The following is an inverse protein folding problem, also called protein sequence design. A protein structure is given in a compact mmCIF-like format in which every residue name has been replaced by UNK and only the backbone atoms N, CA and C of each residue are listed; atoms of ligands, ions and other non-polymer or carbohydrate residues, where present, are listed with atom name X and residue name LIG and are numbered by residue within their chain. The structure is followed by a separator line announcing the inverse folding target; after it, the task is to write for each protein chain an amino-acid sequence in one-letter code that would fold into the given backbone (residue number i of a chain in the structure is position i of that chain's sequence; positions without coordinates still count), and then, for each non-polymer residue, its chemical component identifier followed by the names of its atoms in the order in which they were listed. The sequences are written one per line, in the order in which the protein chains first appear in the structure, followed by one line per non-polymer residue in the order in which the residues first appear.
data_IF_127092369539
#
_entry.id   IF_127092369539
#
_cell.length_a   1.000
_cell.length_b   1.000
_cell.length_c   1.000
_cell.angle_alpha   90.00
_cell.angle_beta   90.00
_cell.angle_gamma   90.00
#
_symmetry.space_group_name_H-M   'P 1'
#
loop_
_entity.id
_entity.type
_entity.pdbx_description
1 polymer ?
#
# COMPACT_ATOMS: atom_id res chain seq x y z
N UNK A 1 -28.15 2.66 24.45
CA UNK A 1 -28.93 2.14 25.21
C UNK A 1 -28.26 2.13 26.59
N UNK A 2 -28.61 2.62 27.80
CA UNK A 2 -28.33 2.51 29.16
C UNK A 2 -28.68 1.02 29.78
N UNK A 3 -28.28 0.27 29.45
CA UNK A 3 -28.67 -0.59 30.42
C UNK A 3 -28.42 -0.34 32.00
N UNK A 4 -29.91 -0.58 32.76
CA UNK A 4 -30.14 0.11 33.69
C UNK A 4 -30.14 -1.95 34.72
N UNK A 5 -28.67 -1.88 34.63
CA UNK A 5 -28.86 -3.14 35.62
C UNK A 5 -29.64 -3.01 36.86
N UNK A 6 -30.70 -4.30 37.13
CA UNK A 6 -31.55 -4.61 38.54
C UNK A 6 -30.73 -4.24 39.62
N UNK A 7 -30.82 -3.42 40.67
CA UNK A 7 -30.13 -3.72 41.66
C UNK A 7 -30.31 -5.23 42.46
N UNK A 8 -29.40 -5.57 42.32
CA UNK A 8 -29.50 -7.61 42.96
C UNK A 8 -28.96 -7.25 44.27
N UNK A 9 -30.21 -7.98 44.97
CA UNK A 9 -29.83 -8.48 46.55
C UNK A 9 -29.40 -10.04 46.18
N UNK A 10 -28.28 -10.29 47.21
CA UNK A 10 -28.09 -11.24 47.99
C UNK A 10 -28.95 -11.69 49.41
N UNK A 11 -29.17 -12.80 49.79
CA UNK A 11 -29.71 -13.07 51.58
C UNK A 11 -29.20 -14.60 51.46
N UNK A 12 -28.53 -14.50 52.54
CA UNK A 12 -27.86 -15.31 53.26
C UNK A 12 -28.69 -15.59 54.75
N UNK A 13 -28.58 -17.27 55.06
CA UNK A 13 -29.22 -17.25 56.37
C UNK A 13 -29.02 -17.75 57.22
N UNK A 14 -28.27 -18.19 58.44
CA UNK A 14 -27.62 -18.84 58.82
C UNK A 14 -26.23 -18.76 59.20
N UNK A 15 -25.87 -17.55 59.20
CA UNK A 15 -24.64 -16.97 59.22
C UNK A 15 -23.78 -17.40 60.78
N UNK A 16 -22.41 -17.59 60.64
CA UNK A 16 -21.82 -18.31 61.43
C UNK A 16 -20.24 -17.08 61.36
N UNK A 17 -19.43 -16.69 62.21
CA UNK A 17 -18.30 -16.41 62.21
C UNK A 17 -18.33 -14.73 61.91
N UNK A 18 -17.30 -14.19 61.02
CA UNK A 18 -17.30 -13.00 60.85
C UNK A 18 -17.22 -12.70 58.98
N UNK A 19 -17.48 -13.65 58.31
CA UNK A 19 -16.88 -13.56 56.60
C UNK A 19 -18.41 -14.35 56.03
N UNK A 20 -18.74 -13.66 54.90
CA UNK A 20 -19.87 -13.82 54.09
C UNK A 20 -18.92 -13.68 52.68
N UNK A 21 -19.28 -15.09 51.94
CA UNK A 21 -19.15 -14.99 50.49
C UNK A 21 -19.65 -14.37 49.83
N UNK A 22 -19.49 -13.22 49.23
CA UNK A 22 -20.34 -12.22 48.00
C UNK A 22 -20.66 -12.69 46.72
N UNK A 23 -22.24 -13.20 46.44
CA UNK A 23 -22.13 -13.64 44.94
C UNK A 23 -21.28 -12.89 43.61
N UNK A 24 -21.23 -11.25 43.97
CA UNK A 24 -20.23 -10.52 43.16
C UNK A 24 -19.14 -9.89 43.54
N UNK A 25 -18.32 -10.11 42.93
CA UNK A 25 -17.02 -9.26 43.77
C UNK A 25 -17.01 -7.68 43.49
N UNK A 26 -16.82 -7.04 44.75
CA UNK A 26 -16.98 -5.54 44.74
C UNK A 26 -15.90 -5.33 45.15
N UNK A 27 -15.22 -3.70 44.90
CA UNK A 27 -14.26 -2.71 45.15
C UNK A 27 -14.04 -1.93 46.39
N UNK A 28 -15.14 -1.85 46.45
CA UNK A 28 -15.65 -1.00 47.86
C UNK A 28 -16.96 -1.20 48.60
N UNK A 29 -16.66 -0.92 50.15
CA UNK A 29 -17.60 -1.36 50.99
C UNK A 29 -19.16 -0.46 50.15
N UNK A 30 -18.91 0.93 49.69
CA UNK A 30 -19.63 1.24 49.18
C UNK A 30 -20.84 1.11 47.88
N UNK A 31 -19.74 0.29 47.53
CA UNK A 31 -20.86 -0.64 46.24
C UNK A 31 -22.11 -1.26 46.97
N UNK A 32 -21.93 -2.20 48.29
CA UNK A 32 -22.96 -2.51 48.72
C UNK A 32 -23.68 -1.78 49.79
N UNK A 33 -24.87 -2.10 50.39
CA UNK A 33 -25.80 -2.07 51.65
C UNK A 33 -25.83 -3.29 52.47
N UNK A 34 -24.84 -3.20 53.65
CA UNK A 34 -25.09 -4.42 54.17
C UNK A 34 -26.15 -4.87 55.97
N UNK A 35 -27.12 -5.36 55.53
CA UNK A 35 -27.86 -5.17 56.72
C UNK A 35 -27.90 -6.75 57.42
N UNK A 36 -28.11 -6.76 58.64
CA UNK A 36 -27.24 -7.75 59.63
C UNK A 36 -29.16 -7.68 60.69
N UNK A 37 -29.86 -8.95 60.22
CA UNK A 37 -30.85 -9.22 61.17
C UNK A 37 -31.92 -7.64 61.21
N UNK A 38 -32.63 -7.19 59.53
CA UNK A 38 -32.66 -6.28 59.59
C UNK A 38 -32.37 -4.64 59.92
N UNK A 39 -30.71 -4.76 60.20
CA UNK A 39 -30.13 -3.83 60.78
C UNK A 39 -29.47 -3.42 60.19
N UNK A 40 -29.32 -1.98 59.25
CA UNK A 40 -27.93 -1.43 58.50
C UNK A 40 -26.81 -1.44 58.92
N UNK A 41 -26.23 -1.83 58.28
CA UNK A 41 -24.51 -1.92 59.13
C UNK A 41 -23.92 -0.40 58.64
N UNK A 42 -23.19 0.20 59.43
CA UNK A 42 -22.20 1.30 59.15
C UNK A 42 -21.57 0.57 57.70
N UNK A 43 -20.52 1.57 56.94
CA UNK A 43 -19.27 1.09 56.19
C UNK A 43 -18.15 1.09 57.38
N UNK A 44 -18.29 1.96 58.48
CA UNK A 44 -17.22 1.38 59.25
C UNK A 44 -17.34 -0.01 60.05
N UNK A 45 -18.04 -0.68 60.27
CA UNK A 45 -18.36 -2.03 60.73
C UNK A 45 -18.41 -3.17 59.37
N UNK A 46 -17.73 -2.96 58.42
CA UNK A 46 -17.65 -4.26 57.18
C UNK A 46 -16.13 -3.98 56.77
N UNK A 47 -15.71 -4.58 56.07
CA UNK A 47 -15.23 -4.55 55.02
C UNK A 47 -15.27 -5.50 53.80
N UNK A 48 -14.62 -5.32 52.53
CA UNK A 48 -15.00 -6.00 51.36
C UNK A 48 -12.99 -6.48 50.29
N UNK A 49 -12.86 -7.59 50.29
CA UNK A 49 -12.18 -7.46 49.50
C UNK A 49 -12.98 -8.87 48.69
N UNK A 50 -12.22 -8.32 47.25
CA UNK A 50 -13.20 -9.30 46.22
C UNK A 50 -14.50 -9.80 46.16
N UNK A 51 -14.64 -11.14 46.44
CA UNK A 51 -16.01 -11.55 46.77
C UNK A 51 -16.18 -11.79 48.18
N UNK A 52 -15.20 -11.52 49.40
CA UNK A 52 -15.35 -11.36 50.93
C UNK A 52 -15.67 -10.35 51.81
N UNK A 53 -16.84 -10.41 52.27
CA UNK A 53 -16.75 -9.42 53.11
C UNK A 53 -16.96 -9.82 54.22
N UNK A 54 -16.11 -8.88 55.18
CA UNK A 54 -15.94 -9.22 56.43
C UNK A 54 -16.61 -8.34 57.94
N UNK A 55 -17.62 -8.49 58.37
CA UNK A 55 -18.06 -7.78 59.72
C UNK A 55 -17.33 -7.73 60.58
N UNK A 56 -17.42 -6.67 61.45
CA UNK A 56 -16.69 -6.24 62.36
C UNK A 56 -17.25 -6.86 64.05
N UNK A 57 -18.46 -7.61 63.59
CA UNK A 57 -18.93 -8.61 64.58
C UNK A 57 -19.19 -10.05 64.29
N UNK A 58 -19.18 -11.24 65.27
CA UNK A 58 -19.32 -12.37 64.68
C UNK A 58 -20.73 -12.51 64.93
N UNK A 59 -21.55 -13.11 63.51
CA UNK A 59 -22.45 -13.95 64.06
C UNK A 59 -22.91 -15.43 64.09
N UNK A 60 -24.12 -15.14 64.81
CA UNK A 60 -24.92 -16.32 65.41
C UNK A 60 -25.85 -16.75 65.38
N UNK A 61 -26.04 -17.37 63.46
CA UNK A 61 -26.98 -17.65 63.00
C UNK A 61 -28.18 -16.58 62.66
N UNK A 62 -26.93 -15.57 62.47
CA UNK A 62 -27.90 -14.31 61.63
C UNK A 62 -28.54 -14.59 60.45
N UNK A 63 -29.05 -13.59 60.43
CA UNK A 63 -29.64 -13.29 58.86
C UNK A 63 -28.87 -12.00 58.05
N UNK A 64 -28.29 -12.36 56.60
CA UNK A 64 -27.48 -11.49 56.76
C UNK A 64 -28.57 -10.95 55.08
N UNK A 65 -28.62 -9.55 54.52
CA UNK A 65 -28.85 -9.19 53.40
C UNK A 65 -27.73 -8.51 52.71
N UNK A 66 -27.60 -8.56 51.52
CA UNK A 66 -26.54 -7.79 50.97
C UNK A 66 -27.06 -6.81 49.53
N UNK A 67 -27.60 -5.57 50.14
CA UNK A 67 -28.24 -4.96 48.17
C UNK A 67 -26.63 -4.30 47.26
N UNK A 68 -26.48 -4.52 46.48
CA UNK A 68 -25.41 -4.18 45.34
C UNK A 68 -25.94 -3.02 44.98
N UNK A 69 -25.74 -2.07 45.11
CA UNK A 69 -26.25 -0.23 45.05
C UNK A 69 -25.47 0.34 44.00
N UNK A 70 -23.81 -0.26 43.51
CA UNK A 70 -23.48 0.65 42.74
C UNK A 70 -22.41 -0.27 41.93
N UNK A 71 -22.35 -0.50 40.53
CA UNK A 71 -21.34 -0.38 39.82
C UNK A 71 -20.88 0.74 39.40
N UNK A 72 -19.20 1.01 39.84
CA UNK A 72 -18.53 2.01 38.75
C UNK A 72 -18.49 1.49 37.83
N UNK A 73 -19.19 2.16 36.62
CA UNK A 73 -18.62 2.20 35.25
C UNK A 73 -17.43 2.95 35.27
N UNK A 74 -16.50 1.95 35.60
CA UNK A 74 -15.01 2.36 35.21
C UNK A 74 -14.92 2.76 33.72
N UNK A 75 -15.07 3.87 32.88
CA UNK A 75 -15.14 4.04 31.66
C UNK A 75 -13.22 3.51 31.36
N UNK A 76 -13.38 2.27 31.28
CA UNK A 76 -12.14 2.09 31.01
C UNK A 76 -11.51 2.50 29.89
N UNK A 77 -10.84 3.57 30.13
CA UNK A 77 -9.67 4.42 29.28
C UNK A 77 -8.19 3.23 29.02
N UNK A 78 -8.19 2.55 28.11
CA UNK A 78 -7.00 1.44 28.28
C UNK A 78 -5.69 2.21 28.83
N UNK A 79 -5.28 1.97 29.78
CA UNK A 79 -3.42 2.70 29.65
C UNK A 79 -2.83 2.60 28.17
N UNK A 80 -2.01 3.27 28.35
CA UNK A 80 -1.14 3.19 27.21
C UNK A 80 -0.26 2.30 27.17
N UNK A 81 -0.64 1.33 25.61
CA UNK A 81 -0.29 0.38 25.25
C UNK A 81 -0.68 -1.13 25.78
N UNK A 82 -1.58 -0.64 26.26
CA UNK A 82 -2.55 -1.80 26.50
C UNK A 82 -3.01 -2.67 26.12
N UNK A 83 -3.55 -1.85 24.65
CA UNK A 83 -4.66 -2.70 23.92
C UNK A 83 -4.20 -3.10 22.98
N UNK A 84 -3.75 -4.69 22.85
CA UNK A 84 -3.17 -5.12 21.65
C UNK A 84 -3.91 -5.70 20.15
N UNK A 85 -3.37 -6.19 19.62
CA UNK A 85 -4.17 -6.28 18.26
C UNK A 85 -5.02 -7.56 18.63
N UNK A 86 -4.55 -8.21 19.37
CA UNK A 86 -5.33 -9.15 19.29
C UNK A 86 -6.90 -9.23 20.04
N UNK A 87 -6.75 -7.92 20.67
CA UNK A 87 -7.63 -7.33 21.93
C UNK A 87 -9.26 -6.51 20.49
N UNK A 88 -8.57 -6.33 19.21
CA UNK A 88 -9.14 -5.47 18.40
C UNK A 88 -9.90 -6.91 17.68
N UNK A 89 -11.37 -6.63 17.14
CA UNK A 89 -12.18 -7.54 16.22
C UNK A 89 -11.53 -7.36 14.88
N UNK A 90 -10.89 -6.23 14.14
CA UNK A 90 -10.36 -5.60 13.33
C UNK A 90 -8.77 -5.58 13.32
N UNK A 91 -8.21 -6.82 13.22
CA UNK A 91 -6.40 -6.52 13.34
C UNK A 91 -5.27 -5.81 12.34
N UNK A 92 -6.00 -6.20 11.66
CA UNK A 92 -5.55 -5.25 10.09
C UNK A 92 -6.40 -4.87 9.38
N UNK A 93 -5.70 -3.92 8.64
CA UNK A 93 -6.44 -3.40 6.62
C UNK A 93 -5.70 -3.78 6.08
N UNK A 94 -6.74 -3.86 4.92
CA UNK A 94 -6.31 -4.27 4.16
C UNK A 94 -5.56 -2.97 2.78
N UNK A 95 -4.29 -2.84 2.13
CA UNK A 95 -3.53 -2.18 1.62
C UNK A 95 -3.38 -2.60 0.04
N UNK A 96 -3.73 -2.11 -1.05
CA UNK A 96 -3.52 -2.94 -2.41
C UNK A 96 -3.88 -4.41 -2.20
N UNK A 97 -4.77 -4.89 -1.53
CA UNK A 97 -5.14 -6.38 -1.88
C UNK A 97 -4.52 -7.27 -0.71
N UNK A 98 -3.70 -6.53 -0.19
CA UNK A 98 -2.86 -7.31 0.81
C UNK A 98 -3.23 -6.60 2.52
N UNK A 99 -3.53 -7.49 3.34
CA UNK A 99 -3.80 -7.50 5.11
C UNK A 99 -2.35 -7.22 5.71
N UNK A 100 -2.56 -5.83 6.14
CA UNK A 100 -1.09 -5.39 6.82
C UNK A 100 -1.88 -5.26 8.61
N UNK A 101 -1.22 -5.93 9.48
CA UNK A 101 -1.28 -6.13 10.87
C UNK A 101 -1.65 -4.69 11.01
N UNK A 102 -2.14 -4.05 12.06
CA UNK A 102 -1.76 -2.92 12.50
C UNK A 102 -0.80 -2.64 14.01
N UNK A 103 -0.17 -1.62 13.33
CA UNK A 103 1.45 -1.41 13.75
C UNK A 103 1.76 -1.62 12.80
N UNK A 104 1.79 -2.57 11.45
CA UNK A 104 2.76 -3.39 10.60
C UNK A 104 3.42 -2.16 9.66
N UNK A 105 4.02 -2.51 8.98
CA UNK A 105 4.36 -1.46 7.44
C UNK A 105 4.31 -2.14 6.10
N UNK A 106 3.73 -1.87 5.48
CA UNK A 106 3.34 -2.33 3.93
C UNK A 106 4.00 -1.21 3.21
N UNK A 107 4.71 -1.78 2.17
CA UNK A 107 5.47 -0.68 0.80
C UNK A 107 4.40 -0.87 -0.06
N UNK A 108 4.06 0.37 -0.75
CA UNK A 108 2.76 0.43 -1.78
C UNK A 108 4.30 0.20 -3.03
N UNK A 109 4.19 -0.63 -3.45
CA UNK A 109 5.53 -1.17 -4.62
C UNK A 109 5.32 -0.35 -5.87
N UNK A 110 5.83 0.16 -6.59
CA UNK A 110 5.74 0.47 -7.73
C UNK A 110 6.67 -0.06 -8.93
N UNK A 111 7.07 -1.27 -8.32
CA UNK A 111 8.48 -1.64 -9.34
C UNK A 111 7.72 -2.81 -9.71
N UNK A 112 8.36 -3.10 -10.92
CA UNK A 112 9.49 -2.79 -11.51
C UNK A 112 9.41 -1.30 -11.94
N UNK A 113 10.31 -0.83 -11.99
CA UNK A 113 10.82 0.55 -12.87
C UNK A 113 12.21 0.90 -13.21
N UNK A 114 12.69 1.32 -14.59
CA UNK A 114 13.27 1.38 -15.45
C UNK A 114 13.41 2.68 -16.43
N UNK A 115 14.67 3.19 -16.38
CA UNK A 115 15.39 4.06 -17.58
C UNK A 115 16.59 3.82 -18.17
N UNK A 116 16.37 3.83 -19.86
CA UNK A 116 17.89 3.38 -20.49
C UNK A 116 17.78 4.82 -21.11
N UNK A 117 19.16 4.91 -21.86
CA UNK A 117 19.29 5.54 -22.71
C UNK A 117 20.39 4.87 -23.91
N UNK A 118 20.61 5.91 -25.25
CA UNK A 118 21.75 5.40 -26.14
C UNK A 118 22.49 6.86 -26.31
N UNK A 119 24.05 6.81 -26.04
CA UNK A 119 24.94 7.59 -26.31
C UNK A 119 25.49 7.56 -27.88
N UNK A 120 25.38 8.84 -28.74
CA UNK A 120 25.81 8.54 -29.99
C UNK A 120 24.92 8.49 -31.22
N UNK A 121 25.06 8.04 -32.21
CA UNK A 121 24.25 7.86 -33.18
C UNK A 121 23.47 6.39 -33.05
N UNK A 122 22.57 6.05 -34.08
CA UNK A 122 22.72 4.69 -34.70
C UNK A 122 21.40 4.90 -35.92
N UNK A 123 22.63 4.27 -37.13
CA UNK A 123 22.37 4.29 -38.11
C UNK A 123 20.76 3.54 -38.98
N UNK A 124 19.46 4.60 -39.24
CA UNK A 124 18.85 3.51 -39.69
C UNK A 124 18.47 3.60 -41.76
N UNK A 125 18.32 2.30 -41.79
CA UNK A 125 18.12 2.08 -43.55
C UNK A 125 16.79 2.96 -43.79
N UNK A 126 17.03 3.79 -45.03
CA UNK A 126 15.59 4.50 -45.41
C UNK A 126 14.09 3.29 -45.48
N UNK A 127 13.59 3.77 -44.84
CA UNK A 127 11.88 3.06 -44.96
C UNK A 127 12.00 2.15 -44.12
N UNK A 128 12.89 1.81 -43.14
CA UNK A 128 12.92 0.31 -42.64
C UNK A 128 12.56 0.50 -41.39
N UNK A 129 11.86 -0.35 -40.20
CA UNK A 129 11.06 -0.49 -39.42
C UNK A 129 13.02 -0.87 -38.81
N UNK A 130 13.41 -0.11 -37.81
CA UNK A 130 14.61 -0.72 -36.77
C UNK A 130 14.80 -0.64 -35.39
N UNK A 131 14.70 -1.35 -34.59
CA UNK A 131 14.07 -1.37 -33.23
C UNK A 131 15.48 -0.22 -32.76
N UNK A 132 15.33 0.57 -31.83
CA UNK A 132 16.06 1.73 -31.33
C UNK A 132 17.02 1.28 -30.38
N UNK A 133 18.46 1.23 -29.98
CA UNK A 133 19.48 0.33 -29.29
C UNK A 133 19.19 1.32 -27.90
N UNK A 134 18.44 1.65 -26.96
CA UNK A 134 18.47 2.18 -25.58
C UNK A 134 19.36 1.24 -25.01
N UNK A 135 21.29 1.15 -25.13
CA UNK A 135 21.90 -0.02 -24.46
C UNK A 135 22.27 0.27 -23.34
N UNK A 136 22.40 1.46 -22.82
CA UNK A 136 22.55 2.50 -21.52
C UNK A 136 21.60 2.65 -20.67
N UNK A 137 21.57 1.08 -19.87
CA UNK A 137 20.97 1.82 -18.19
C UNK A 137 20.82 2.57 -17.49
N UNK A 138 20.46 3.16 -17.40
CA UNK A 138 20.66 4.45 -16.32
C UNK A 138 20.59 3.47 -14.59
N UNK A 139 19.10 3.11 -14.67
CA UNK A 139 18.41 2.26 -13.25
C UNK A 139 17.40 1.02 -13.60
N UNK A 140 17.60 0.11 -13.33
CA UNK A 140 16.59 -0.52 -13.30
C UNK A 140 16.18 -1.58 -11.89
N UNK A 141 15.60 -1.31 -10.87
CA UNK A 141 14.93 -2.11 -10.03
C UNK A 141 14.45 -3.72 -9.71
N UNK A 142 14.27 -4.49 -10.61
CA UNK A 142 13.95 -6.06 -10.86
C UNK A 142 14.73 -6.92 -11.91
N UNK A 143 15.60 -6.14 -12.40
CA UNK A 143 16.59 -6.37 -13.36
C UNK A 143 15.87 -6.84 -14.55
N UNK A 144 14.47 -6.02 -15.03
CA UNK A 144 13.54 -6.11 -15.63
C UNK A 144 13.88 -5.93 -17.53
N UNK A 145 14.94 -5.04 -17.10
CA UNK A 145 15.39 -4.41 -18.66
C UNK A 145 16.62 -5.23 -19.06
N UNK A 146 16.94 -5.55 -20.49
CA UNK A 146 17.58 -6.23 -20.77
C UNK A 146 18.82 -5.15 -21.72
N UNK A 147 19.54 -4.45 -21.21
CA UNK A 147 20.27 -3.36 -21.29
C UNK A 147 21.27 -3.82 -23.41
N UNK A 148 21.44 -5.32 -23.38
CA UNK A 148 21.86 -6.04 -24.48
C UNK A 148 21.04 -6.06 -25.50
N UNK A 149 19.69 -6.00 -25.51
CA UNK A 149 18.40 -6.38 -26.46
C UNK A 149 17.77 -5.23 -26.60
N UNK A 150 17.79 -3.84 -25.59
CA UNK A 150 16.87 -2.76 -25.65
C UNK A 150 15.41 -3.26 -25.07
N UNK A 151 15.07 -4.02 -24.27
CA UNK A 151 14.40 -4.82 -24.36
C UNK A 151 13.80 -4.55 -22.72
N UNK A 152 12.28 -4.11 -22.57
CA UNK A 152 11.61 -4.14 -21.00
C UNK A 152 10.79 -5.93 -21.02
N UNK A 153 11.07 -6.59 -20.13
CA UNK A 153 10.34 -7.79 -19.91
C UNK A 153 9.76 -7.93 -18.23
N UNK A 154 7.99 -7.95 -18.33
CA UNK A 154 7.71 -8.08 -16.79
C UNK A 154 7.99 -8.92 -16.04
N UNK A 155 8.17 -9.08 -14.99
CA UNK A 155 8.90 -10.15 -14.03
C UNK A 155 7.87 -11.25 -13.56
N UNK A 156 8.06 -12.12 -12.94
CA UNK A 156 7.30 -12.95 -12.34
C UNK A 156 6.11 -12.33 -11.43
N UNK A 157 4.99 -12.35 -10.72
CA UNK A 157 4.55 -11.73 -10.13
C UNK A 157 4.01 -9.82 -10.04
N UNK A 158 4.75 -9.30 -11.49
CA UNK A 158 4.39 -7.89 -11.47
C UNK A 158 3.75 -8.03 -12.89
N UNK A 159 3.02 -8.68 -13.16
CA UNK A 159 1.80 -8.27 -14.19
C UNK A 159 0.82 -7.06 -13.24
N UNK A 160 0.17 -6.01 -14.31
CA UNK A 160 -0.52 -5.01 -13.98
C UNK A 160 -0.44 -3.79 -14.88
N UNK A 161 -0.40 -2.39 -14.76
CA UNK A 161 -0.98 -1.58 -15.41
C UNK A 161 0.48 -0.79 -15.25
N UNK A 162 1.24 -0.44 -16.56
CA UNK A 162 2.25 -0.10 -17.14
C UNK A 162 2.56 1.23 -17.66
N UNK A 163 3.32 2.41 -16.63
CA UNK A 163 3.74 3.52 -17.73
C UNK A 163 4.67 3.60 -18.55
N UNK A 164 4.73 3.69 -20.06
CA UNK A 164 6.33 3.21 -20.88
C UNK A 164 5.95 4.49 -21.32
N UNK A 165 7.41 5.24 -21.85
CA UNK A 165 7.90 6.53 -22.46
C UNK A 165 8.80 6.13 -23.21
N UNK A 166 8.87 6.99 -24.40
CA UNK A 166 10.22 6.29 -25.33
C UNK A 166 10.51 8.37 -26.04
N UNK A 167 11.35 8.91 -25.68
CA UNK A 167 11.87 9.79 -26.78
C UNK A 167 12.95 9.34 -27.91
N UNK A 168 13.16 9.89 -28.67
CA UNK A 168 13.67 9.72 -30.00
C UNK A 168 14.21 11.14 -30.20
N UNK A 169 15.33 11.44 -31.04
CA UNK A 169 16.15 12.33 -31.89
C UNK A 169 16.34 11.95 -33.16
N UNK A 170 15.56 12.38 -34.58
CA UNK A 170 16.09 11.75 -35.50
C UNK A 170 16.86 13.15 -36.48
N UNK A 171 17.96 12.13 -37.42
CA UNK A 171 18.85 13.10 -37.76
C UNK A 171 18.46 12.79 -39.17
N UNK A 172 18.79 13.90 -40.31
CA UNK A 172 19.30 13.38 -41.92
C UNK A 172 20.82 14.29 -42.11
N UNK A 173 21.48 13.75 -42.67
CA UNK A 173 23.00 14.18 -43.48
C UNK A 173 22.61 15.25 -44.11
N UNK A 174 21.82 15.12 -45.68
CA UNK A 174 21.35 16.51 -45.65
C UNK A 174 20.45 17.90 -45.07
N UNK A 175 21.15 18.90 -45.11
CA UNK A 175 19.72 19.67 -44.97
C UNK A 175 18.68 19.88 -45.48
N UNK A 176 17.35 19.07 -44.88
CA UNK A 176 16.03 19.40 -45.47
C UNK A 176 16.02 17.61 -45.70
N UNK A 177 16.14 16.64 -45.38
CA UNK A 177 15.51 15.36 -46.15
C UNK A 177 14.90 14.22 -45.43
N UNK A 178 14.33 14.76 -44.10
CA UNK A 178 13.42 14.08 -43.05
C UNK A 178 11.71 13.71 -43.87
N UNK A 179 11.71 13.21 -44.24
CA UNK A 179 10.12 12.95 -45.24
C UNK A 179 9.41 12.45 -44.00
N UNK A 180 9.60 11.36 -43.55
CA UNK A 180 8.91 10.87 -42.25
C UNK A 180 9.68 10.24 -41.53
N UNK A 181 9.10 10.47 -40.07
CA UNK A 181 9.89 10.19 -38.60
C UNK A 181 8.90 9.51 -37.90
N UNK A 182 9.32 8.20 -38.02
CA UNK A 182 8.00 7.26 -36.81
C UNK A 182 8.98 6.67 -35.71
N UNK A 183 7.86 6.68 -34.47
CA UNK A 183 8.57 5.97 -33.57
C UNK A 183 7.45 5.17 -32.77
N UNK A 184 7.51 4.01 -32.28
CA UNK A 184 6.67 2.82 -32.09
C UNK A 184 6.78 2.04 -31.41
N UNK A 185 6.07 1.58 -29.91
CA UNK A 185 6.10 0.57 -29.30
C UNK A 185 5.56 -0.59 -29.80
N UNK A 186 6.54 -1.43 -29.37
CA UNK A 186 5.74 -2.72 -29.86
C UNK A 186 5.84 -4.11 -28.01
N UNK A 187 4.92 -4.24 -28.48
CA UNK A 187 4.06 -5.40 -27.62
C UNK A 187 4.67 -6.86 -28.50
N UNK A 188 5.92 -7.73 -27.65
CA UNK A 188 5.47 -9.07 -28.08
C UNK A 188 5.96 -9.28 -29.37
N UNK A 189 6.87 -8.16 -29.33
CA UNK A 189 6.97 -8.07 -31.12
C UNK A 189 5.96 -7.95 -32.20
N UNK A 190 4.46 -7.49 -31.70
CA UNK A 190 3.88 -6.48 -32.42
C UNK A 190 3.50 -4.86 -32.30
N UNK A 191 3.09 -4.15 -33.22
CA UNK A 191 2.78 -3.22 -33.28
C UNK A 191 1.65 -2.94 -32.35
N UNK A 192 2.13 -2.06 -30.81
CA UNK A 192 1.00 -1.59 -30.37
C UNK A 192 0.73 -0.30 -31.01
N UNK A 193 1.54 0.99 -30.64
CA UNK A 193 1.50 2.27 -30.73
C UNK A 193 2.54 2.90 -31.70
N UNK A 194 1.90 3.80 -33.03
CA UNK A 194 2.79 4.19 -33.80
C UNK A 194 2.76 5.88 -33.37
N UNK A 195 3.66 6.80 -33.42
CA UNK A 195 3.15 7.73 -33.93
C UNK A 195 4.55 8.34 -34.99
N UNK A 196 3.74 8.90 -36.11
CA UNK A 196 4.53 9.67 -37.33
C UNK A 196 4.17 11.07 -37.47
N UNK A 197 5.36 11.28 -38.31
CA UNK A 197 5.54 13.05 -38.18
C UNK A 197 5.61 12.75 -39.99
N UNK A 198 4.78 13.76 -40.62
CA UNK A 198 4.88 13.73 -42.48
C UNK A 198 5.58 14.98 -42.70
N UNK A 199 6.27 15.22 -43.23
CA UNK A 199 6.73 16.48 -43.97
C UNK A 199 7.39 16.68 -45.73
N UNK A 200 5.67 16.95 -45.82
CA UNK A 200 5.66 16.98 -47.52
C UNK A 200 5.89 18.00 -48.53
N UNK A 201 5.94 18.87 -47.92
CA UNK A 201 6.72 20.30 -48.77
C UNK A 201 7.96 20.79 -48.19
N UNK A 202 8.37 20.69 -46.89
CA UNK A 202 9.35 21.36 -45.78
C UNK A 202 9.70 20.01 -45.08
N UNK A 203 10.93 19.37 -46.22
CA UNK A 203 11.36 18.32 -45.27
C UNK A 203 12.29 19.05 -44.26
N UNK A 204 12.99 18.35 -43.50
CA UNK A 204 13.75 18.83 -41.69
C UNK A 204 14.90 17.94 -41.90
N UNK A 205 15.88 18.32 -41.21
CA UNK A 205 16.46 17.83 -40.85
C UNK A 205 16.99 16.99 -39.56
N UNK A 206 16.11 17.57 -39.06
CA UNK A 206 16.56 17.19 -37.43
C UNK A 206 14.74 16.95 -36.79
N UNK A 207 14.09 16.21 -36.23
CA UNK A 207 13.03 16.19 -35.52
C UNK A 207 13.15 15.27 -34.37
N UNK A 208 12.74 15.29 -33.20
CA UNK A 208 12.77 14.81 -31.95
C UNK A 208 10.90 14.11 -31.47
N UNK A 209 10.71 12.83 -31.39
CA UNK A 209 9.23 12.20 -31.62
C UNK A 209 8.91 11.53 -29.95
N UNK A 210 8.36 11.92 -29.23
CA UNK A 210 8.20 11.41 -27.82
C UNK A 210 6.88 10.40 -27.57
N UNK A 211 6.54 9.21 -27.45
CA UNK A 211 6.04 8.33 -27.48
C UNK A 211 5.43 7.99 -26.57
N UNK A 212 4.61 7.60 -25.41
CA UNK A 212 4.08 7.31 -24.39
C UNK A 212 2.42 6.53 -24.25
N UNK A 213 2.65 5.56 -23.66
CA UNK A 213 1.02 4.50 -23.28
C UNK A 213 1.23 4.07 -21.95
N UNK A 214 -0.32 3.61 -21.49
CA UNK A 214 0.06 3.12 -20.28
C UNK A 214 -0.94 1.73 -20.74
N UNK A 215 -0.51 0.66 -20.60
CA UNK A 215 -0.27 -0.71 -20.96
C UNK A 215 -0.93 -1.74 -20.02
N UNK A 216 -1.93 -2.52 -20.22
CA UNK A 216 -1.86 -3.56 -19.29
C UNK A 216 -0.83 -4.59 -19.78
N UNK A 217 -0.04 -5.18 -18.59
CA UNK A 217 1.02 -6.12 -18.96
C UNK A 217 0.83 -7.34 -18.43
N UNK A 218 1.16 -8.32 -19.17
CA UNK A 218 1.11 -9.88 -18.06
C UNK A 218 2.35 -10.24 -18.13
N UNK A 219 2.76 -11.18 -17.23
CA UNK A 219 3.90 -11.88 -16.59
C UNK A 219 4.61 -12.23 -18.09
N UNK A 220 6.09 -11.91 -17.97
CA UNK A 220 7.03 -12.18 -19.39
C UNK A 220 6.14 -11.50 -20.53
N UNK A 221 5.71 -10.29 -20.80
CA UNK A 221 5.14 -9.50 -21.70
C UNK A 221 6.65 -8.66 -22.18
N UNK A 222 6.91 -8.57 -23.09
CA UNK A 222 7.93 -7.31 -23.39
C UNK A 222 7.34 -6.34 -24.36
N UNK A 223 8.16 -5.47 -24.09
CA UNK A 223 8.42 -3.88 -24.39
C UNK A 223 9.68 -3.21 -25.16
N UNK A 224 9.56 -3.42 -26.73
CA UNK A 224 11.01 -2.66 -27.41
C UNK A 224 9.99 -1.48 -28.27
N UNK A 225 11.20 -0.56 -28.60
CA UNK A 225 10.88 0.26 -28.79
C UNK A 225 11.80 0.47 -30.51
N UNK A 226 10.75 1.15 -31.57
CA UNK A 226 11.34 0.94 -32.80
C UNK A 226 11.20 2.27 -33.31
N UNK A 227 11.78 2.47 -34.32
CA UNK A 227 11.95 3.69 -35.37
C UNK A 227 11.82 3.78 -36.95
N UNK A 228 11.39 4.40 -37.85
CA UNK A 228 11.55 4.01 -39.09
C UNK A 228 11.55 5.74 -39.59
N UNK A 229 13.00 6.35 -40.16
CA UNK A 229 13.23 7.24 -40.97
C UNK A 229 12.56 6.76 -42.49
N UNK A 230 11.84 7.81 -43.13
CA UNK A 230 12.06 7.87 -44.77
C UNK A 230 12.77 8.97 -44.89
N UNK A 231 13.54 9.05 -45.58
CA UNK A 231 14.64 9.83 -46.21
C UNK A 231 13.94 10.62 -47.85
N UNK A 232 14.02 11.70 -47.98
CA UNK A 232 13.59 11.71 -49.18
C UNK A 232 14.68 11.26 -50.48
N UNK A 233 15.93 11.69 -50.26
CA UNK A 233 16.97 11.32 -50.97
C UNK A 233 17.19 9.67 -50.93
N UNK A 234 16.52 8.75 -50.37
CA UNK A 234 16.58 7.50 -50.49
C UNK A 234 17.96 7.15 -49.86
N UNK A 235 18.36 8.13 -49.38
CA UNK A 235 20.05 7.80 -47.99
C UNK A 235 19.42 7.17 -46.79
N UNK A 236 20.86 6.53 -46.18
CA UNK A 236 20.05 6.45 -44.32
C UNK A 236 19.81 7.62 -43.86
N UNK A 237 19.01 7.22 -42.97
CA UNK A 237 19.20 8.30 -41.63
C UNK A 237 19.97 7.77 -40.34
N UNK A 238 19.87 8.81 -39.31
CA UNK A 238 20.78 8.68 -37.91
C UNK A 238 19.96 9.47 -36.93
N UNK A 239 19.66 8.01 -35.69
CA UNK A 239 18.58 8.46 -34.74
C UNK A 239 19.66 9.06 -33.11
N UNK A 240 19.41 10.04 -32.29
CA UNK A 240 20.55 9.68 -31.37
C UNK A 240 20.41 10.77 -30.52
N UNK A 241 21.51 11.70 -30.28
CA UNK A 241 21.60 12.30 -29.21
C UNK A 241 22.34 13.92 -30.11
N UNK A 242 22.26 13.38 -31.11
CA UNK A 242 22.78 14.65 -32.28
C UNK A 242 23.92 15.10 -32.02
N UNK A 243 24.78 14.42 -31.36
CA UNK A 243 26.39 14.50 -31.51
C UNK A 243 26.76 15.65 -30.48
N UNK A 244 25.65 15.82 -29.25
CA UNK A 244 25.75 16.71 -28.32
C UNK A 244 25.63 16.30 -27.18
N UNK A 245 26.18 17.54 -25.89
CA UNK A 245 25.69 16.80 -24.50
C UNK A 245 23.96 16.83 -24.29
N UNK A 246 23.30 16.81 -25.16
CA UNK A 246 21.85 16.76 -24.78
C UNK A 246 21.48 15.11 -25.31
N UNK A 247 21.13 14.43 -24.28
CA UNK A 247 20.48 13.07 -24.47
C UNK A 247 19.04 13.43 -24.57
N UNK A 248 18.84 13.55 -26.37
CA UNK A 248 17.49 13.15 -26.79
C UNK A 248 16.96 11.86 -26.83
N UNK A 249 17.47 10.79 -26.19
CA UNK A 249 16.98 9.40 -26.31
C UNK A 249 17.18 8.65 -24.96
N UNK A 250 15.68 8.67 -24.73
CA UNK A 250 15.22 7.67 -23.48
C UNK A 250 14.11 6.72 -23.61
N UNK A 251 14.33 5.72 -22.67
CA UNK A 251 13.16 4.90 -23.08
C UNK A 251 13.23 4.46 -21.19
N UNK A 252 12.12 4.45 -20.87
CA UNK A 252 11.65 4.41 -19.90
C UNK A 252 10.58 3.83 -19.26
N UNK A 253 10.05 3.30 -17.82
CA UNK A 253 8.80 2.81 -17.77
C UNK A 253 8.72 2.36 -16.15
N UNK A 254 7.18 2.34 -15.50
CA UNK A 254 7.50 1.81 -14.37
C UNK A 254 5.87 1.56 -14.18
N UNK A 255 5.64 0.35 -13.25
CA UNK A 255 4.49 -0.13 -12.76
C UNK A 255 3.15 1.03 -11.92
N UNK A 256 2.28 1.15 -12.55
CA UNK A 256 1.66 2.31 -11.54
C UNK A 256 0.80 1.31 -10.45
N UNK A 257 0.41 0.26 -10.14
CA UNK A 257 -0.35 -0.15 -8.75
C UNK A 257 -0.19 -1.85 -9.42
#
# INVERSE_FOLDING_TARGET
ATNFETVRKQVSTTNSGTTITLDFAVSSVQDILVTVNAVVQSYDNYSVSGTTLTLGGTLNNDRVEILYVGRTFQTVTPAVGTVTNDMLVNSSITLNGSAVSLGGSASVDNTPNFSATFSGTQTLSDAVDTKVNYTTEIYDSDSAYDSANAKFTVPSGKAGKYFISATMGAYSYAATDNHVVKLSIRKNGSLWRELAENYHTNYINQSALHINEVMDLAVSDYIEIYAQLNIASGNNGSIGDGGGSNVFANFCGFKLI
#
